data_IF_002767262418
#
_entry.id   IF_002767262418
#
_cell.length_a   1.000
_cell.length_b   1.000
_cell.length_c   1.000
_cell.angle_alpha   90.00
_cell.angle_beta   90.00
_cell.angle_gamma   90.00
#
_symmetry.space_group_name_H-M   'P 1'
#
loop_
_entity.id
_entity.type
_entity.pdbx_description
1 polymer ?
#
# COMPACT_ATOMS: atom_id res chain seq x y z
N UNK A 1 8.33 2.36 -5.87
CA UNK A 1 7.31 2.06 -6.73
C UNK A 1 5.50 1.67 -6.71
N UNK A 2 5.16 2.51 -7.47
CA UNK A 2 3.76 1.64 -7.09
C UNK A 2 3.00 0.56 -8.60
N UNK A 3 2.46 -0.03 -8.00
CA UNK A 3 1.54 -1.70 -8.58
C UNK A 3 0.23 -1.16 -8.62
N UNK A 4 0.00 -1.20 -9.81
CA UNK A 4 -1.92 -0.95 -10.07
C UNK A 4 -2.40 -2.05 -10.19
N UNK A 5 -2.91 -2.74 -9.62
CA UNK A 5 -4.13 -4.21 -9.63
C UNK A 5 -5.59 -3.48 -10.25
N UNK A 6 -6.15 -4.37 -11.49
CA UNK A 6 -7.31 -4.78 -11.63
C UNK A 6 -7.67 -6.18 -12.26
N UNK A 7 -8.56 -6.39 -10.89
CA UNK A 7 -9.15 -7.94 -10.28
C UNK A 7 -10.31 -7.66 -11.36
N UNK A 8 -10.33 -8.92 -12.08
CA UNK A 8 -11.95 -9.11 -12.98
C UNK A 8 -12.23 -10.64 -12.41
N UNK A 9 -13.77 -10.52 -12.77
CA UNK A 9 -14.26 -11.74 -12.04
C UNK A 9 -15.04 -12.75 -13.63
N UNK A 10 -14.40 -13.50 -14.00
CA UNK A 10 -15.23 -13.88 -15.25
C UNK A 10 -16.17 -15.54 -14.77
N UNK A 11 -17.34 -15.41 -15.75
CA UNK A 11 -18.41 -16.80 -15.74
C UNK A 11 -18.15 -17.24 -17.11
N UNK A 12 -17.23 -18.49 -16.69
CA UNK A 12 -17.54 -19.11 -17.70
C UNK A 12 -18.60 -20.15 -18.69
N UNK A 13 -19.61 -20.11 -18.00
CA UNK A 13 -20.97 -20.75 -18.42
C UNK A 13 -21.70 -19.26 -19.07
N UNK A 14 -21.96 -18.21 -18.07
CA UNK A 14 -22.40 -17.11 -19.19
C UNK A 14 -21.76 -16.49 -20.00
N UNK A 15 -19.74 -16.93 -20.08
CA UNK A 15 -19.18 -15.93 -21.20
C UNK A 15 -19.14 -14.28 -20.81
N UNK A 16 -19.61 -14.31 -19.37
CA UNK A 16 -19.39 -12.63 -19.16
C UNK A 16 -17.86 -12.22 -17.98
N UNK A 17 -17.51 -11.30 -18.15
CA UNK A 17 -16.50 -10.57 -17.93
C UNK A 17 -16.81 -9.39 -16.82
N UNK A 18 -16.98 -9.22 -15.31
CA UNK A 18 -16.95 -8.20 -14.96
C UNK A 18 -15.70 -7.41 -14.17
N UNK A 19 -15.25 -6.20 -13.91
CA UNK A 19 -14.59 -5.75 -12.77
C UNK A 19 -15.14 -5.84 -11.31
N UNK A 20 -14.03 -6.07 -10.51
CA UNK A 20 -14.61 -6.40 -9.03
C UNK A 20 -13.84 -5.24 -8.42
N UNK A 21 -12.93 -5.45 -8.72
CA UNK A 21 -11.79 -4.15 -8.00
C UNK A 21 -10.51 -3.77 -8.15
N UNK A 22 -10.36 -2.33 -8.09
CA UNK A 22 -8.64 -1.71 -8.22
C UNK A 22 -7.88 -1.51 -6.96
N UNK A 23 -6.72 -1.80 -7.29
CA UNK A 23 -5.99 -1.46 -5.98
C UNK A 23 -4.48 -0.86 -6.78
N UNK A 24 -3.69 -0.40 -5.44
CA UNK A 24 -3.03 0.51 -5.90
C UNK A 24 -2.15 0.15 -4.59
N UNK A 25 -0.39 -0.78 -4.86
CA UNK A 25 0.05 -1.06 -3.75
C UNK A 25 1.79 -0.41 -4.01
N UNK A 26 2.16 0.26 -2.70
CA UNK A 26 3.74 0.77 -2.88
C UNK A 26 4.19 -0.19 -2.48
N UNK A 27 5.44 -0.64 -3.17
CA UNK A 27 6.57 -1.55 -3.20
C UNK A 27 7.58 -0.50 -3.11
N UNK A 28 8.53 -1.04 -2.02
CA UNK A 28 10.64 -0.69 -1.60
C UNK A 28 10.89 -1.74 -1.83
N UNK A 29 12.00 -1.68 -2.87
CA UNK A 29 13.44 -2.74 -2.68
C UNK A 29 13.75 -2.67 -1.94
N UNK A 30 14.35 -3.88 -1.56
CA UNK A 30 15.24 -3.88 -0.23
C UNK A 30 16.44 -4.59 -0.59
N UNK A 31 17.68 -3.91 -0.29
CA UNK A 31 19.15 -4.98 -0.56
C UNK A 31 18.90 -5.97 0.22
N UNK A 32 20.26 -7.28 0.51
CA UNK A 32 20.49 -8.01 1.08
C UNK A 32 21.02 -7.58 2.28
N UNK A 33 21.09 -6.63 2.70
CA UNK A 33 21.69 -5.61 4.16
C UNK A 33 20.54 -5.31 4.84
N UNK A 34 18.93 -5.18 4.26
CA UNK A 34 17.96 -5.13 4.75
C UNK A 34 17.90 -3.31 4.17
N UNK A 35 18.30 -2.55 3.80
CA UNK A 35 18.22 -1.46 3.19
C UNK A 35 17.47 -0.70 1.51
N UNK A 36 16.60 0.04 1.75
CA UNK A 36 16.13 0.39 0.74
C UNK A 36 16.71 0.92 -0.74
N UNK A 37 16.90 -0.11 -1.31
CA UNK A 37 17.74 -0.10 -2.32
C UNK A 37 16.78 0.58 -4.12
N UNK A 38 17.71 1.29 -5.00
CA UNK A 38 16.90 2.27 -5.51
C UNK A 38 16.13 1.48 -7.02
N UNK A 39 14.97 1.81 -7.78
CA UNK A 39 15.41 0.94 -8.57
C UNK A 39 14.99 1.48 -10.05
N UNK A 40 15.38 0.83 -11.01
CA UNK A 40 14.70 0.96 -12.34
C UNK A 40 13.74 2.18 -12.39
N UNK A 41 14.07 3.13 -13.56
CA UNK A 41 13.12 4.41 -13.86
C UNK A 41 12.06 3.13 -14.95
N UNK A 42 10.68 3.48 -14.61
CA UNK A 42 9.88 3.07 -15.91
C UNK A 42 9.89 3.52 -16.78
N UNK A 43 9.85 2.95 -18.25
CA UNK A 43 9.92 3.85 -18.84
C UNK A 43 8.45 3.94 -20.08
N UNK A 44 7.43 4.91 -20.09
CA UNK A 44 6.79 5.03 -20.60
C UNK A 44 6.54 5.23 -22.03
N UNK A 45 5.74 4.21 -22.49
CA UNK A 45 5.67 3.93 -23.95
C UNK A 45 4.64 4.27 -24.98
N UNK A 46 3.39 4.38 -24.10
CA UNK A 46 2.16 5.05 -24.78
C UNK A 46 1.23 6.31 -23.45
N UNK A 47 0.08 6.30 -24.31
CA UNK A 47 -0.80 7.05 -23.41
C UNK A 47 -1.27 6.77 -22.56
N UNK A 48 -1.94 5.85 -22.11
CA UNK A 48 -2.14 4.76 -21.10
C UNK A 48 -1.26 4.74 -20.12
N UNK A 49 -0.38 4.18 -20.11
CA UNK A 49 0.97 4.05 -19.39
C UNK A 49 1.46 6.14 -18.91
N UNK A 50 1.12 6.59 -19.66
CA UNK A 50 1.23 8.37 -19.15
C UNK A 50 0.38 8.50 -18.10
N UNK A 51 -0.67 8.17 -18.68
CA UNK A 51 -2.12 8.62 -17.94
C UNK A 51 -2.35 7.52 -16.71
N UNK A 52 -1.57 6.76 -16.47
CA UNK A 52 -1.38 6.05 -15.19
C UNK A 52 -0.18 6.60 -14.30
N UNK A 53 0.83 6.72 -14.62
CA UNK A 53 1.85 7.57 -14.16
C UNK A 53 1.67 8.74 -13.51
N UNK A 54 0.57 9.31 -14.10
CA UNK A 54 0.75 11.31 -13.90
C UNK A 54 -0.72 10.73 -12.51
N UNK A 55 -1.64 9.87 -13.26
CA UNK A 55 -2.35 9.56 -11.50
C UNK A 55 -1.52 8.79 -10.54
N UNK A 56 -0.68 8.10 -10.48
CA UNK A 56 -0.01 7.83 -9.88
C UNK A 56 0.96 8.77 -9.09
N UNK A 57 1.38 9.97 -9.52
CA UNK A 57 2.08 10.91 -8.78
C UNK A 57 1.17 11.52 -7.65
N UNK A 58 0.01 11.92 -8.56
CA UNK A 58 -1.19 12.41 -7.86
C UNK A 58 -1.65 11.62 -6.29
N UNK A 59 -1.41 10.15 -6.64
CA UNK A 59 -1.99 9.41 -5.39
C UNK A 59 -0.91 9.50 -4.39
N UNK A 60 0.41 9.39 -4.60
CA UNK A 60 1.99 9.44 -4.14
C UNK A 60 1.77 11.06 -3.12
N UNK A 61 1.16 11.97 -3.75
CA UNK A 61 1.48 13.22 -3.27
C UNK A 61 0.58 13.29 -1.73
N UNK A 62 -0.86 12.47 -2.32
CA UNK A 62 -1.68 12.73 -1.12
C UNK A 62 -1.55 11.73 -0.22
N UNK A 63 -0.92 10.41 -0.35
CA UNK A 63 -0.35 9.86 0.53
C UNK A 63 0.67 10.59 1.83
N UNK A 64 1.45 11.10 1.13
CA UNK A 64 2.63 11.79 1.64
C UNK A 64 1.80 12.95 3.02
N UNK A 65 0.93 13.26 2.52
CA UNK A 65 0.47 14.42 3.24
C UNK A 65 -0.45 13.44 4.27
N UNK A 66 -1.03 12.26 3.69
CA UNK A 66 -2.04 12.05 5.23
C UNK A 66 -1.12 10.88 6.10
N UNK A 67 0.43 10.54 5.80
CA UNK A 67 1.28 10.21 6.48
C UNK A 67 1.40 10.35 8.22
N UNK A 68 1.51 11.94 7.78
CA UNK A 68 1.70 12.20 9.32
C UNK A 68 -0.15 12.04 10.03
N UNK A 69 -0.98 11.24 10.17
CA UNK A 69 -2.31 10.39 10.90
C UNK A 69 -0.65 10.04 11.67
N UNK A 70 -1.06 9.95 13.13
CA UNK A 70 -0.27 8.91 14.01
C UNK A 70 -1.50 8.14 14.30
N UNK A 71 -0.61 6.57 13.89
CA UNK A 71 -1.36 5.10 14.25
C UNK A 71 -1.46 4.90 15.35
N UNK A 72 -1.98 4.27 15.90
CA UNK A 72 -1.99 4.05 17.16
C UNK A 72 -1.25 2.59 17.29
N UNK A 73 -0.06 2.67 17.67
CA UNK A 73 1.37 1.96 18.00
C UNK A 73 1.00 1.33 18.76
N UNK A 74 0.35 0.01 18.77
CA UNK A 74 0.05 -1.73 20.03
C UNK A 74 1.53 -1.65 21.22
N UNK A 75 2.47 -1.34 20.29
CA UNK A 75 3.85 -1.42 21.23
C UNK A 75 3.70 -0.39 22.41
N UNK A 76 3.67 1.08 21.46
CA UNK A 76 3.54 1.69 22.83
C UNK A 76 2.41 2.57 24.05
N UNK A 77 1.40 1.02 23.74
CA UNK A 77 0.37 1.22 24.51
C UNK A 77 1.20 -0.40 25.93
N UNK A 78 1.73 -0.86 25.40
CA UNK A 78 1.21 -2.20 26.27
C UNK A 78 2.91 -1.69 27.28
N UNK A 79 3.64 -0.79 27.30
CA UNK A 79 4.27 0.01 28.35
C UNK A 79 3.61 0.64 29.38
N UNK A 80 2.25 0.81 29.49
CA UNK A 80 1.63 1.92 30.30
C UNK A 80 0.49 0.82 31.22
N UNK A 81 0.20 -0.16 30.79
CA UNK A 81 -0.55 -1.09 31.73
C UNK A 81 0.63 -2.59 32.34
N UNK A 82 1.04 -1.80 33.25
CA UNK A 82 1.47 -2.16 34.59
C UNK A 82 0.59 -2.99 35.16
N UNK A 83 1.25 -4.31 35.47
CA UNK A 83 0.13 -5.23 36.36
C UNK A 83 -0.48 -4.99 37.76
N UNK A 84 -2.25 -4.99 37.90
CA UNK A 84 -2.83 -5.16 38.93
C UNK A 84 -2.12 -5.83 40.28
N UNK A 85 -1.45 -5.92 40.81
CA UNK A 85 -1.01 -6.39 42.02
C UNK A 85 -1.91 -5.81 43.19
N UNK A 86 -2.53 -5.09 43.40
CA UNK A 86 -3.43 -4.60 44.23
C UNK A 86 -4.95 -4.44 44.87
N UNK A 87 -5.58 -5.67 44.28
CA UNK A 87 -6.98 -5.86 44.46
C UNK A 87 -7.43 -7.23 45.95
N UNK A 88 -6.18 -7.55 45.92
CA UNK A 88 -6.62 -9.32 46.92
C UNK A 88 -5.59 -8.84 48.48
N UNK A 89 -6.28 -7.83 49.04
CA UNK A 89 -5.91 -7.93 50.92
C UNK A 89 -6.68 -7.33 51.53
#
# INVERSE_FOLDING_TARGET
>A
MEIGIRVEAEDVRARTVRHTNSCYFTMVAIDDNGKPTPVPPLVIKNKLQQCRADAAIERKKLRMESAHRPSCDIESLNQNFGEPEDIAK
#
